data_IF_377763898593
#
_entry.id   IF_377763898593
#
_cell.length_a   1.000
_cell.length_b   1.000
_cell.length_c   1.000
_cell.angle_alpha   90.00
_cell.angle_beta   90.00
_cell.angle_gamma   90.00
#
_symmetry.space_group_name_H-M   'P 1'
#
loop_
_entity.id
_entity.type
_entity.pdbx_description
1 polymer ?
#
# COMPACT_ATOMS: atom_id res chain seq x y z
N UNK A 1 50.71 40.61 22.49
CA UNK A 1 50.71 41.45 21.67
C UNK A 1 51.69 40.52 20.67
N UNK A 2 50.61 39.75 19.65
CA UNK A 2 50.90 38.92 18.71
C UNK A 2 49.80 38.78 17.85
N UNK A 3 50.38 39.09 16.56
CA UNK A 3 49.10 39.46 15.25
C UNK A 3 49.23 38.28 14.87
N UNK A 4 47.57 38.06 14.64
CA UNK A 4 47.13 36.67 13.82
C UNK A 4 46.94 37.23 12.76
N UNK A 5 47.69 36.84 11.52
CA UNK A 5 46.86 37.70 10.01
C UNK A 5 45.76 36.71 9.65
N UNK A 6 44.69 37.69 9.24
CA UNK A 6 43.42 37.37 8.60
C UNK A 6 43.72 36.44 7.10
N UNK A 7 42.86 35.31 7.10
CA UNK A 7 43.03 34.89 5.77
C UNK A 7 42.06 35.09 4.93
N UNK A 8 42.03 35.70 4.19
CA UNK A 8 40.78 36.11 3.38
C UNK A 8 40.70 34.87 2.53
N UNK A 9 39.40 33.95 2.43
CA UNK A 9 39.16 33.03 1.30
C UNK A 9 38.29 33.68 0.15
N UNK A 10 38.91 33.16 -1.19
CA UNK A 10 39.30 33.74 -2.27
C UNK A 10 37.28 33.73 -2.47
N UNK A 11 36.37 34.69 -3.25
CA UNK A 11 35.00 34.15 -4.00
C UNK A 11 34.69 33.42 -4.60
N UNK A 12 34.02 32.36 -4.52
CA UNK A 12 33.41 31.28 -5.26
C UNK A 12 32.51 31.78 -6.24
N UNK A 13 32.71 32.60 -7.46
CA UNK A 13 32.46 32.35 -8.69
C UNK A 13 32.33 31.85 -9.86
N UNK A 14 31.53 30.62 -9.97
CA UNK A 14 31.25 30.04 -11.84
C UNK A 14 31.65 28.59 -11.72
N UNK A 15 31.20 27.80 -11.98
CA UNK A 15 30.94 26.32 -12.52
C UNK A 15 30.00 25.46 -12.62
N UNK A 16 29.07 25.68 -13.66
CA UNK A 16 27.95 24.18 -13.24
C UNK A 16 28.42 22.80 -14.40
N UNK A 17 27.52 21.88 -13.52
CA UNK A 17 27.87 20.56 -14.55
C UNK A 17 29.26 19.99 -15.08
N UNK A 18 29.14 18.46 -13.88
CA UNK A 18 28.74 17.54 -14.82
C UNK A 18 28.47 16.11 -13.22
N UNK A 19 27.05 15.67 -13.58
CA UNK A 19 26.72 14.06 -12.82
C UNK A 19 27.35 13.84 -11.11
N UNK A 20 26.24 14.70 -10.47
CA UNK A 20 26.22 13.98 -9.50
C UNK A 20 25.24 13.29 -9.58
N UNK A 21 25.67 11.90 -9.87
CA UNK A 21 24.66 10.77 -9.25
C UNK A 21 24.58 10.76 -7.83
N UNK A 22 23.40 11.27 -7.60
CA UNK A 22 22.83 11.33 -6.33
C UNK A 22 22.49 9.88 -5.67
N UNK A 23 24.18 9.32 -5.02
CA UNK A 23 24.24 8.12 -4.21
C UNK A 23 23.02 7.72 -3.52
N UNK A 24 21.33 7.21 -4.03
CA UNK A 24 20.53 7.29 -3.20
C UNK A 24 21.12 5.93 -2.23
N UNK A 25 21.71 6.65 -0.63
CA UNK A 25 22.07 6.03 0.69
C UNK A 25 20.23 4.83 0.73
N UNK A 26 20.27 3.36 0.69
CA UNK A 26 19.28 3.00 0.77
C UNK A 26 19.62 2.07 1.85
N UNK A 27 18.22 2.64 2.70
CA UNK A 27 18.44 1.69 4.26
C UNK A 27 17.65 0.33 4.14
N UNK A 28 18.62 -0.39 4.44
CA UNK A 28 17.48 -2.10 4.27
C UNK A 28 17.09 -2.29 5.86
N UNK A 29 15.81 -2.67 6.56
CA UNK A 29 15.50 -2.93 7.31
C UNK A 29 14.96 -4.63 7.68
N UNK A 30 14.68 -5.18 8.64
CA UNK A 30 14.14 -6.15 8.72
C UNK A 30 12.51 -5.70 9.70
N UNK A 31 11.78 -6.71 9.97
CA UNK A 31 10.50 -6.42 10.47
C UNK A 31 10.26 -8.34 10.70
N UNK A 32 10.46 -8.59 11.93
CA UNK A 32 10.38 -10.27 12.51
C UNK A 32 9.26 -10.18 13.32
N UNK A 33 8.30 -10.87 13.06
CA UNK A 33 7.24 -11.59 14.16
C UNK A 33 7.51 -12.82 14.75
N UNK A 34 6.51 -12.44 15.99
CA UNK A 34 6.48 -14.12 16.37
C UNK A 34 6.01 -15.09 16.15
N UNK A 35 4.72 -14.55 15.71
CA UNK A 35 3.74 -15.46 14.48
C UNK A 35 4.01 -15.88 13.13
N UNK A 36 4.16 -17.46 13.37
CA UNK A 36 4.28 -18.50 12.30
C UNK A 36 2.88 -18.92 11.65
N UNK A 37 2.40 -17.90 10.58
CA UNK A 37 1.01 -18.37 9.88
C UNK A 37 1.69 -19.01 8.49
N UNK A 38 0.48 -20.10 8.19
CA UNK A 38 0.34 -20.40 6.69
C UNK A 38 -0.16 -19.88 5.77
N UNK A 39 0.22 -19.47 5.00
CA UNK A 39 -0.77 -18.86 3.54
C UNK A 39 -1.85 -19.25 3.23
N UNK A 40 -2.47 -18.67 2.94
CA UNK A 40 -4.22 -19.55 2.85
C UNK A 40 -4.15 -20.21 1.75
N UNK A 41 -3.31 -19.98 0.46
CA UNK A 41 -3.15 -20.97 -0.89
C UNK A 41 -2.44 -21.88 -0.52
N UNK A 42 -1.85 -22.36 0.85
CA UNK A 42 -1.00 -23.67 1.08
C UNK A 42 -2.23 -24.72 2.13
N UNK A 43 -3.13 -23.73 2.60
CA UNK A 43 -4.75 -25.07 3.33
C UNK A 43 -5.08 -25.59 2.43
N UNK A 44 -5.66 -27.26 2.83
CA UNK A 44 -6.08 -28.22 2.45
C UNK A 44 -7.27 -28.34 2.72
N UNK A 45 -7.87 -27.55 3.94
CA UNK A 45 -9.40 -27.41 4.77
C UNK A 45 -10.40 -26.18 4.07
N UNK A 46 -11.13 -26.62 3.87
CA UNK A 46 -12.06 -25.36 3.83
C UNK A 46 -12.74 -24.82 4.79
N UNK A 47 -12.69 -25.25 5.81
CA UNK A 47 -12.47 -25.09 7.43
C UNK A 47 -12.10 -23.57 7.44
N UNK A 48 -10.48 -24.04 7.00
CA UNK A 48 -9.45 -23.10 7.70
C UNK A 48 -9.47 -22.24 6.50
N UNK A 49 -9.63 -21.91 5.32
CA UNK A 49 -9.58 -20.99 4.52
C UNK A 49 -11.00 -20.05 4.74
N UNK A 50 -11.77 -20.61 5.50
CA UNK A 50 -12.88 -19.52 5.51
C UNK A 50 -12.69 -18.81 6.90
N UNK A 51 -11.84 -20.07 7.93
CA UNK A 51 -11.34 -19.00 8.88
C UNK A 51 -10.33 -17.88 8.73
N UNK A 52 -9.36 -18.04 7.79
CA UNK A 52 -8.64 -17.26 7.37
C UNK A 52 -9.03 -16.00 6.67
N UNK A 53 -9.90 -16.23 5.60
CA UNK A 53 -10.33 -14.96 4.86
C UNK A 53 -11.11 -14.12 5.44
N UNK A 54 -12.67 -14.59 6.89
CA UNK A 54 -13.29 -14.28 7.20
C UNK A 54 -12.63 -13.24 8.28
N UNK A 55 -11.48 -13.42 9.15
CA UNK A 55 -10.66 -12.87 9.54
C UNK A 55 -9.94 -11.79 9.25
N UNK A 56 -9.26 -12.10 7.44
CA UNK A 56 -8.55 -10.57 6.84
C UNK A 56 -9.57 -9.83 6.59
N UNK A 57 -11.15 -10.54 6.16
CA UNK A 57 -12.02 -9.24 6.18
C UNK A 57 -12.29 -8.30 7.05
N UNK A 58 -12.21 -8.80 8.29
CA UNK A 58 -12.67 -8.40 9.71
C UNK A 58 -11.02 -7.12 9.80
N UNK A 59 -9.77 -7.96 9.26
CA UNK A 59 -8.89 -6.89 9.26
C UNK A 59 -8.81 -5.28 8.72
N UNK A 60 -9.10 -5.74 7.12
CA UNK A 60 -9.49 -4.88 6.63
C UNK A 60 -11.19 -3.83 6.67
N UNK A 61 -11.63 -4.48 7.55
CA UNK A 61 -12.75 -3.88 8.30
C UNK A 61 -12.11 -2.31 9.36
N UNK A 62 -11.13 -3.53 10.08
CA UNK A 62 -10.47 -2.74 11.00
C UNK A 62 -9.21 -1.57 10.48
N UNK A 63 -9.32 -1.59 9.47
CA UNK A 63 -7.88 -0.48 8.65
C UNK A 63 -8.65 0.50 8.19
N UNK A 64 -10.04 -0.21 7.84
CA UNK A 64 -10.54 0.96 6.70
C UNK A 64 -11.39 2.09 7.69
N UNK A 65 -11.41 1.70 9.41
CA UNK A 65 -12.09 2.39 10.61
C UNK A 65 -11.28 3.69 10.81
N UNK A 66 -10.10 3.12 10.34
CA UNK A 66 -8.59 4.12 10.83
C UNK A 66 -8.14 4.98 9.52
N UNK A 67 -8.73 4.62 8.57
CA UNK A 67 -8.68 5.47 6.83
C UNK A 67 -7.60 5.00 6.54
N UNK A 68 -7.08 3.59 6.80
CA UNK A 68 -6.38 2.83 5.96
C UNK A 68 -6.87 1.95 4.95
N UNK A 69 -6.65 1.67 3.77
CA UNK A 69 -6.74 0.16 2.43
C UNK A 69 -5.32 0.08 2.39
N UNK A 70 -5.31 -1.45 1.93
CA UNK A 70 -4.25 -2.18 1.97
C UNK A 70 -3.43 -2.63 0.53
N UNK A 71 -3.96 -2.49 -0.46
CA UNK A 71 -3.58 -2.35 -1.61
C UNK A 71 -2.51 -3.43 -2.08
N UNK A 72 -2.52 -4.53 -1.16
CA UNK A 72 -1.68 -5.66 -1.88
C UNK A 72 -2.39 -7.12 -1.17
N UNK A 73 -3.75 -6.77 -0.97
CA UNK A 73 -4.75 -8.30 -0.53
C UNK A 73 -4.15 -9.11 -1.59
N UNK A 74 -3.82 -10.74 -1.18
CA UNK A 74 -3.25 -11.57 -2.05
C UNK A 74 -3.75 -12.50 -1.31
N UNK A 75 -3.41 -14.00 -1.69
CA UNK A 75 -3.62 -15.31 -1.07
C UNK A 75 -2.11 -15.53 -0.27
N UNK A 76 -1.11 -14.95 -0.44
CA UNK A 76 0.23 -14.92 -0.09
C UNK A 76 0.46 -14.26 1.20
N UNK A 77 -0.42 -12.91 1.57
CA UNK A 77 -0.62 -12.29 2.12
C UNK A 77 -1.48 -12.18 3.46
N UNK A 78 -2.68 -13.44 3.08
CA UNK A 78 -3.25 -13.99 4.42
C UNK A 78 -3.28 -15.46 5.03
N UNK A 79 -2.35 -14.94 5.91
CA UNK A 79 -2.05 -16.56 7.00
C UNK A 79 -3.20 -16.79 8.06
N UNK A 80 -2.78 -18.46 7.90
CA UNK A 80 -4.12 -18.96 9.15
C UNK A 80 -2.65 -18.77 9.81
N UNK A 81 -2.92 -18.60 11.65
CA UNK A 81 -2.36 -19.17 12.53
C UNK A 81 -2.71 -19.69 13.42
N UNK A 82 -2.06 -20.77 13.95
CA UNK A 82 -2.91 -21.99 14.61
C UNK A 82 -2.29 -21.28 16.16
N UNK A 83 -2.84 -21.05 17.14
CA UNK A 83 -2.41 -20.43 18.52
C UNK A 83 -2.62 -22.05 19.48
N UNK A 84 -1.72 -21.65 20.72
CA UNK A 84 -2.28 -23.25 21.68
C UNK A 84 -3.33 -23.43 21.69
N UNK A 85 -3.53 -24.62 22.06
CA UNK A 85 -4.81 -25.12 22.85
C UNK A 85 -6.15 -25.48 21.44
N UNK A 86 -5.30 -25.15 20.30
CA UNK A 86 -6.32 -25.94 18.95
C UNK A 86 -7.10 -24.60 18.00
N UNK A 87 -7.36 -23.50 18.68
CA UNK A 87 -7.34 -21.99 18.16
C UNK A 87 -6.97 -21.58 16.82
N UNK A 88 -7.77 -20.95 16.16
CA UNK A 88 -7.11 -20.66 14.68
C UNK A 88 -7.37 -19.50 14.48
N UNK A 89 -6.80 -18.99 13.49
CA UNK A 89 -7.14 -17.03 13.50
C UNK A 89 -6.45 -17.02 11.95
N UNK A 90 -7.14 -16.15 11.42
CA UNK A 90 -6.61 -15.47 10.36
C UNK A 90 -5.73 -13.98 10.44
N UNK A 91 -5.09 -13.68 9.84
CA UNK A 91 -4.04 -12.63 9.79
C UNK A 91 -3.94 -12.53 8.54
N UNK A 92 -4.03 -10.81 8.41
CA UNK A 92 -3.13 -10.45 7.44
C UNK A 92 -2.11 -9.48 7.34
N UNK A 93 -1.26 -9.95 6.37
CA UNK A 93 0.03 -9.27 6.92
C UNK A 93 0.52 -8.13 5.35
N UNK A 94 1.65 -8.09 5.32
CA UNK A 94 2.58 -7.07 4.69
C UNK A 94 1.59 -5.66 4.30
N UNK A 95 2.32 -4.68 4.96
CA UNK A 95 0.99 -3.53 5.14
C UNK A 95 2.15 -2.38 4.60
N UNK A 96 3.08 -3.01 3.44
CA UNK A 96 4.18 -1.79 2.73
C UNK A 96 3.20 -1.16 2.01
N UNK A 97 2.54 -1.20 1.29
CA UNK A 97 1.73 -1.14 0.06
C UNK A 97 0.40 -0.16 0.86
N UNK A 98 0.07 -0.10 2.42
CA UNK A 98 -0.69 0.34 3.10
C UNK A 98 -1.19 1.71 2.68
N UNK A 99 -1.91 2.49 2.65
CA UNK A 99 -2.77 4.25 2.31
C UNK A 99 -3.32 4.44 2.92
N UNK A 100 -3.15 6.06 3.70
CA UNK A 100 -4.38 6.68 4.25
C UNK A 100 -5.31 6.78 2.84
N UNK A 101 -6.55 6.67 2.91
CA UNK A 101 -7.81 7.08 1.62
C UNK A 101 -7.62 8.67 1.64
N UNK A 102 -7.61 8.71 2.61
CA UNK A 102 -8.13 10.87 2.58
C UNK A 102 -6.53 11.43 1.63
N UNK A 103 -5.69 10.97 1.87
CA UNK A 103 -4.86 11.36 1.11
C UNK A 103 -4.73 11.08 -0.72
N UNK A 104 -4.99 12.17 -1.20
CA UNK A 104 -4.89 11.84 -2.78
C UNK A 104 -3.71 11.27 -3.40
N UNK A 105 -4.54 10.08 -4.15
CA UNK A 105 -3.10 9.81 -5.36
C UNK A 105 -2.14 10.66 -5.78
N UNK A 106 -1.01 10.57 -6.41
CA UNK A 106 -0.42 11.27 -6.86
C UNK A 106 -0.07 10.58 -8.55
N UNK A 107 0.30 11.26 -9.59
CA UNK A 107 0.31 10.99 -10.78
C UNK A 107 1.41 10.15 -10.94
N UNK A 108 2.37 10.12 -10.02
CA UNK A 108 3.78 8.97 -9.89
C UNK A 108 3.36 7.74 -9.18
N UNK A 109 2.13 7.54 -8.23
CA UNK A 109 1.53 6.61 -7.59
C UNK A 109 2.01 5.12 -8.63
N UNK A 110 2.54 4.27 -8.15
CA UNK A 110 2.87 2.95 -8.82
C UNK A 110 1.73 2.21 -8.60
N UNK A 111 1.40 1.43 -9.60
CA UNK A 111 0.33 0.73 -9.27
C UNK A 111 0.70 -0.80 -8.35
N UNK A 112 0.44 -0.82 -7.22
CA UNK A 112 0.77 -1.62 -5.96
C UNK A 112 0.17 -2.43 -6.84
N UNK A 113 0.31 -3.58 -6.12
CA UNK A 113 -0.34 -4.86 -5.72
C UNK A 113 0.19 -6.66 -6.30
N UNK A 114 -0.25 -7.05 -6.11
CA UNK A 114 0.15 -8.37 -7.22
C UNK A 114 -0.88 -8.94 -8.11
N UNK A 115 -0.55 -8.68 -9.24
CA UNK A 115 -1.16 -8.73 -10.62
C UNK A 115 -2.46 -9.12 -10.81
N UNK A 116 -2.47 -10.68 -10.15
CA UNK A 116 -3.26 -11.24 -10.70
C UNK A 116 -4.71 -11.51 -9.80
N UNK A 117 -4.25 -10.46 -8.61
CA UNK A 117 -5.07 -10.38 -7.61
C UNK A 117 -5.78 -8.98 -7.70
N UNK A 118 -5.11 -8.40 -8.02
CA UNK A 118 -5.52 -6.48 -8.15
C UNK A 118 -7.33 -6.60 -8.66
N UNK A 119 -7.78 -5.58 -8.13
CA UNK A 119 -9.13 -5.44 -8.85
C UNK A 119 -9.43 -4.48 -9.74
N UNK A 120 -10.02 -4.95 -10.74
CA UNK A 120 -9.82 -4.21 -12.02
C UNK A 120 -9.75 -2.73 -12.24
N UNK A 121 -10.79 -1.91 -11.57
CA UNK A 121 -11.15 -0.71 -11.56
C UNK A 121 -9.50 -0.10 -11.16
N UNK A 122 -8.53 -0.53 -10.35
CA UNK A 122 -7.18 -0.57 -9.85
C UNK A 122 -6.37 -0.71 -10.80
N UNK A 123 -7.01 -1.90 -11.77
CA UNK A 123 -5.64 -2.12 -13.04
C UNK A 123 -6.33 -1.42 -14.57
N UNK A 124 -7.28 -0.76 -14.41
CA UNK A 124 -7.93 0.39 -15.40
C UNK A 124 -7.74 1.41 -15.05
N UNK A 125 -6.97 1.76 -13.93
CA UNK A 125 -7.09 3.30 -13.40
C UNK A 125 -8.20 4.02 -13.43
N UNK A 126 -9.86 3.52 -13.77
CA UNK A 126 -11.06 4.29 -14.13
C UNK A 126 -11.92 3.19 -13.31
N UNK A 127 -13.19 4.34 -13.13
CA UNK A 127 -14.03 3.99 -12.39
C UNK A 127 -14.85 3.43 -13.10
N UNK A 128 -15.07 1.57 -13.00
CA UNK A 128 -15.99 1.05 -14.41
C UNK A 128 -17.49 0.78 -13.40
N UNK A 129 -17.18 0.47 -12.79
CA UNK A 129 -19.13 0.17 -11.67
C UNK A 129 -19.71 1.18 -11.35
N UNK A 130 -18.93 2.69 -10.99
CA UNK A 130 -20.10 3.32 -10.42
C UNK A 130 -21.74 3.45 -11.20
N UNK A 131 -22.55 3.22 -10.11
CA UNK A 131 -23.95 3.83 -10.98
C UNK A 131 -24.08 5.55 -11.38
N UNK A 132 -24.81 5.57 -12.17
CA UNK A 132 -24.81 6.58 -12.99
C UNK A 132 -25.72 7.47 -11.69
N UNK A 133 -24.77 8.77 -11.31
CA UNK A 133 -26.24 9.29 -10.65
C UNK A 133 -27.10 10.08 -11.43
N UNK A 134 -28.45 10.29 -11.00
CA UNK A 134 -29.51 10.68 -11.80
C UNK A 134 -28.87 12.09 -12.47
N UNK A 135 -28.89 12.01 -13.54
CA UNK A 135 -28.27 12.70 -14.90
C UNK A 135 -29.00 14.33 -14.64
N UNK A 136 -28.67 15.40 -14.17
CA UNK A 136 -29.41 16.76 -14.12
C UNK A 136 -28.59 17.00 -15.69
N UNK A 137 -29.68 17.40 -16.74
CA UNK A 137 -29.71 17.62 -17.98
C UNK A 137 -28.86 18.89 -18.50
N UNK A 138 -27.58 18.35 -18.73
CA UNK A 138 -26.31 19.36 -19.27
C UNK A 138 -25.31 19.79 -18.82
N UNK A 139 -24.67 19.06 -17.31
CA UNK A 139 -23.63 19.33 -16.89
C UNK A 139 -22.77 17.76 -17.59
N UNK A 140 -21.41 18.32 -17.68
CA UNK A 140 -20.61 17.79 -18.76
C UNK A 140 -20.27 16.66 -17.79
N UNK A 141 -20.20 15.36 -17.65
CA UNK A 141 -19.68 14.43 -16.61
C UNK A 141 -17.80 14.70 -16.39
N UNK A 142 -17.71 15.17 -14.79
CA UNK A 142 -16.29 15.34 -14.37
C UNK A 142 -16.54 13.99 -13.50
N UNK A 143 -15.89 12.69 -13.66
CA UNK A 143 -15.64 11.98 -12.40
C UNK A 143 -14.23 12.78 -11.90
N UNK A 144 -14.42 12.19 -10.50
CA UNK A 144 -13.40 12.65 -9.70
C UNK A 144 -11.65 11.50 -10.28
N UNK A 145 -9.92 12.44 -10.18
CA UNK A 145 -9.48 11.23 -10.39
C UNK A 145 -9.28 10.08 -9.58
N UNK A 146 -9.24 9.34 -10.50
CA UNK A 146 -8.91 7.75 -9.77
C UNK A 146 -8.67 7.45 -8.47
N UNK A 147 -8.98 6.92 -7.48
CA UNK A 147 -8.22 6.63 -6.17
C UNK A 147 -9.04 5.28 -5.72
N UNK A 148 -7.74 4.03 -4.94
CA UNK A 148 -7.66 3.14 -4.79
C UNK A 148 -8.45 3.23 -3.51
N UNK A 149 -10.18 1.99 -2.97
CA UNK A 149 -10.74 2.56 -2.06
C UNK A 149 -10.70 1.01 -1.74
N UNK A 150 -11.54 1.26 -0.55
CA UNK A 150 -11.51 -0.28 0.21
C UNK A 150 -12.19 -1.52 -0.62
N UNK A 151 -13.42 -1.06 -1.40
CA UNK A 151 -13.77 -2.27 -2.15
C UNK A 151 -13.22 -3.12 -3.00
N UNK A 152 -11.60 -2.03 -3.51
CA UNK A 152 -10.86 -2.56 -4.04
C UNK A 152 -9.98 -3.83 -3.15
N UNK A 153 -9.52 -3.31 -1.93
CA UNK A 153 -9.23 -4.43 -1.27
C UNK A 153 -10.07 -5.75 -1.10
N UNK A 154 -11.30 -5.61 -0.85
CA UNK A 154 -12.19 -6.54 -0.71
C UNK A 154 -12.78 -7.59 -2.18
N UNK A 155 -12.34 -7.08 -3.17
CA UNK A 155 -12.80 -7.69 -4.71
C UNK A 155 -11.29 -8.21 -5.06
N UNK A 156 -9.60 -8.08 -4.20
CA UNK A 156 -8.73 -8.66 -4.09
C UNK A 156 -8.80 -9.96 -3.80
N UNK A 157 -8.33 -11.05 -4.18
CA UNK A 157 -8.35 -12.34 -3.55
C UNK A 157 -7.43 -13.05 -4.37
#
# INVERSE_FOLDING_TARGET
MGNVPNIELPSAQGGLRIGQVLEEHRVHYRIVFEEIGTPVHQLRTFSEIFVALRDAVFALKAMFSVKYIHRDVSSSNILLLREPGGRARGLLVDLEYAKDVTVKSTPHEFRTGTRDFMALEVRERSYLFRPDPEQEPGEVRRLPPFQHNCLHDVEST
#
